data_IF_236852691398
#
_entry.id   IF_236852691398
#
_cell.length_a   1.000
_cell.length_b   1.000
_cell.length_c   1.000
_cell.angle_alpha   90.00
_cell.angle_beta   90.00
_cell.angle_gamma   90.00
#
_symmetry.space_group_name_H-M   'P 1'
#
loop_
_entity.id
_entity.type
_entity.pdbx_description
1 polymer ?
#
# COMPACT_ATOMS: atom_id res chain seq x y z
N UNK A 1 -16.65 -16.69 0.54
CA UNK A 1 -15.22 -16.79 0.22
C UNK A 1 -15.06 -16.36 -1.37
N UNK A 2 -15.61 -17.03 -2.46
CA UNK A 2 -15.47 -16.67 -4.26
C UNK A 2 -15.89 -15.58 -4.01
N UNK A 3 -17.12 -14.78 -3.20
CA UNK A 3 -17.48 -13.61 -3.25
C UNK A 3 -16.90 -12.25 -2.96
N UNK A 4 -16.10 -12.44 -2.01
CA UNK A 4 -15.00 -11.68 -1.91
C UNK A 4 -13.58 -11.28 -2.81
N UNK A 5 -13.43 -12.25 -3.50
CA UNK A 5 -12.84 -12.28 -4.04
C UNK A 5 -13.06 -11.91 -5.56
N UNK A 6 -14.42 -12.24 -6.21
CA UNK A 6 -15.19 -11.33 -7.05
C UNK A 6 -15.04 -9.80 -6.36
N UNK A 7 -15.42 -9.24 -5.68
CA UNK A 7 -14.92 -7.71 -5.22
C UNK A 7 -13.87 -7.56 -5.44
N UNK A 8 -12.95 -7.96 -5.25
CA UNK A 8 -11.42 -7.77 -5.07
C UNK A 8 -11.23 -7.78 -6.69
N UNK A 9 -11.39 -8.52 -7.60
CA UNK A 9 -11.07 -8.42 -8.41
C UNK A 9 -11.94 -7.50 -9.29
N UNK A 10 -13.48 -7.27 -8.91
CA UNK A 10 -14.13 -6.32 -9.53
C UNK A 10 -13.66 -5.05 -9.28
N UNK A 11 -12.82 -4.32 -8.22
CA UNK A 11 -12.79 -2.77 -8.18
C UNK A 11 -11.33 -2.85 -8.48
N UNK A 12 -10.81 -3.83 -8.74
CA UNK A 12 -9.34 -3.96 -9.67
C UNK A 12 -9.53 -3.77 -10.85
N UNK A 13 -10.39 -4.07 -11.55
CA UNK A 13 -10.71 -4.24 -12.96
C UNK A 13 -11.31 -3.06 -13.17
N UNK A 14 -12.43 -2.20 -12.62
CA UNK A 14 -12.99 -0.92 -12.30
C UNK A 14 -11.99 -0.08 -12.29
N UNK A 15 -11.10 0.22 -11.24
CA UNK A 15 -10.02 0.73 -11.43
C UNK A 15 -8.98 1.22 -12.11
N UNK A 16 -8.70 -0.07 -13.05
CA UNK A 16 -7.85 0.10 -14.09
C UNK A 16 -8.36 0.16 -15.43
N UNK A 17 -10.21 -0.03 -15.52
CA UNK A 17 -10.47 0.65 -16.30
C UNK A 17 -10.81 2.46 -15.93
N UNK A 18 -10.54 3.05 -14.86
CA UNK A 18 -10.89 4.34 -14.75
C UNK A 18 -9.45 4.65 -14.63
N UNK A 19 -7.99 4.17 -14.92
CA UNK A 19 -6.82 4.26 -15.01
C UNK A 19 -6.58 5.07 -16.64
N UNK A 20 -7.34 4.41 -17.56
CA UNK A 20 -7.12 5.06 -18.76
C UNK A 20 -7.57 5.87 -19.05
N UNK A 21 -8.41 6.66 -18.03
CA UNK A 21 -9.01 7.89 -18.63
C UNK A 21 -8.03 9.15 -18.64
N UNK A 22 -6.52 8.49 -17.60
CA UNK A 22 -5.52 9.76 -17.90
C UNK A 22 -5.66 10.45 -16.59
N UNK A 23 -5.63 9.65 -15.28
CA UNK A 23 -5.77 10.67 -13.78
C UNK A 23 -4.29 9.75 -13.31
N UNK A 24 -3.44 9.78 -13.87
CA UNK A 24 -1.86 9.28 -13.86
C UNK A 24 -1.68 8.85 -12.13
N UNK A 25 -2.96 8.56 -11.91
CA UNK A 25 -2.42 7.06 -11.12
C UNK A 25 -2.88 5.54 -11.01
N UNK A 26 -2.17 4.42 -10.56
CA UNK A 26 -2.01 3.19 -11.39
C UNK A 26 -3.56 2.75 -10.67
N UNK A 27 -4.30 1.75 -11.60
CA UNK A 27 -5.74 1.33 -11.88
C UNK A 27 -5.78 0.67 -10.28
N UNK A 28 -4.55 -0.31 -9.53
CA UNK A 28 -4.48 -0.71 -8.83
C UNK A 28 -5.32 -0.14 -7.32
N UNK A 29 -4.34 1.23 -7.57
CA UNK A 29 -4.91 2.42 -6.12
C UNK A 29 -5.81 2.96 -5.96
N UNK A 30 -6.19 2.72 -7.45
CA UNK A 30 -7.85 3.49 -7.79
C UNK A 30 -8.82 2.91 -6.91
N UNK A 31 -8.22 1.11 -7.43
CA UNK A 31 -9.25 0.23 -7.32
C UNK A 31 -9.57 0.05 -5.48
N UNK A 32 -7.96 0.05 -4.79
CA UNK A 32 -8.18 0.15 -3.41
C UNK A 32 -8.80 1.20 -3.08
N UNK A 33 -8.75 2.54 -3.30
CA UNK A 33 -9.62 3.48 -3.02
C UNK A 33 -11.10 3.09 -3.17
N UNK A 34 -11.74 2.90 -4.32
CA UNK A 34 -12.90 2.65 -4.98
C UNK A 34 -13.59 1.51 -3.70
N UNK A 35 -12.74 0.50 -3.93
CA UNK A 35 -13.40 -0.42 -2.55
C UNK A 35 -13.22 -0.06 -1.09
N UNK A 36 -12.37 0.91 -0.42
CA UNK A 36 -12.13 1.37 0.35
C UNK A 36 -14.05 2.23 0.53
N UNK A 37 -14.11 3.03 -0.57
CA UNK A 37 -15.04 3.84 -0.72
C UNK A 37 -16.41 3.22 -0.05
N UNK A 38 -16.53 1.84 -0.78
CA UNK A 38 -17.59 1.01 -0.98
C UNK A 38 -17.77 0.26 0.17
N UNK A 39 -16.91 -0.22 1.20
CA UNK A 39 -16.99 -0.62 2.47
C UNK A 39 -17.57 0.36 3.40
N UNK A 40 -16.78 1.69 3.08
CA UNK A 40 -17.17 2.95 3.88
C UNK A 40 -18.25 3.87 4.26
N UNK A 41 -19.30 3.36 2.60
CA UNK A 41 -20.64 3.64 2.39
C UNK A 41 -21.71 2.76 3.07
N UNK A 42 -21.50 1.34 3.19
CA UNK A 42 -21.78 0.02 3.60
C UNK A 42 -22.21 -0.59 2.43
N UNK A 43 -21.77 -0.84 1.42
CA UNK A 43 -22.49 -0.98 0.08
C UNK A 43 -22.02 -2.41 -0.36
N UNK A 44 -20.23 -2.53 0.32
CA UNK A 44 -19.75 -3.71 0.38
C UNK A 44 -19.32 -3.60 1.88
N UNK A 45 -20.39 -5.47 2.26
CA UNK A 45 -19.71 -5.54 3.69
C UNK A 45 -18.46 -6.34 3.81
N UNK A 46 -18.01 -5.71 5.15
CA UNK A 46 -16.84 -6.17 5.25
C UNK A 46 -16.18 -7.62 5.39
N UNK A 47 -17.13 -8.68 5.79
CA UNK A 47 -17.43 -9.96 6.32
C UNK A 47 -17.54 -10.33 4.52
N UNK A 48 -18.29 -9.74 3.87
CA UNK A 48 -18.00 -10.97 2.38
C UNK A 48 -16.63 -10.35 1.89
N UNK A 49 -15.67 -9.72 1.98
CA UNK A 49 -14.46 -9.45 1.57
C UNK A 49 -12.90 -10.12 2.45
N UNK A 50 -13.26 -9.55 3.62
CA UNK A 50 -11.90 -9.72 4.42
C UNK A 50 -11.69 -11.48 4.50
N UNK A 51 -12.47 -12.95 4.55
CA UNK A 51 -12.03 -13.67 4.42
C UNK A 51 -10.89 -14.10 3.22
N UNK A 52 -11.68 -13.69 1.84
CA UNK A 52 -10.90 -13.65 1.12
C UNK A 52 -9.45 -13.27 0.28
N UNK A 53 -9.52 -11.35 1.28
CA UNK A 53 -8.31 -10.69 1.50
C UNK A 53 -7.33 -11.40 2.51
N UNK A 54 -7.94 -12.05 3.89
CA UNK A 54 -6.74 -12.54 4.30
C UNK A 54 -6.05 -13.66 3.60
N UNK A 55 -6.64 -14.26 2.99
CA UNK A 55 -6.06 -15.44 2.41
C UNK A 55 -5.11 -15.17 1.44
N UNK A 56 -5.06 -14.09 0.62
CA UNK A 56 -4.41 -13.24 -0.39
C UNK A 56 -3.14 -12.80 0.30
N UNK A 57 -3.38 -12.04 1.44
CA UNK A 57 -2.62 -11.68 2.42
C UNK A 57 -1.34 -12.62 2.93
N UNK A 58 -1.87 -13.44 3.71
CA UNK A 58 -1.75 -14.89 4.20
C UNK A 58 -0.85 -15.64 3.06
N UNK A 59 -0.74 -15.54 2.14
CA UNK A 59 0.07 -15.86 1.06
C UNK A 59 0.73 -14.98 0.08
N UNK A 60 0.52 -13.80 0.36
CA UNK A 60 1.09 -12.77 -0.33
C UNK A 60 2.68 -13.19 -0.64
N UNK A 61 3.49 -13.95 -0.19
CA UNK A 61 4.99 -14.06 -0.61
C UNK A 61 4.68 -14.54 -2.05
N UNK A 62 3.57 -15.65 -1.95
CA UNK A 62 3.56 -16.39 -3.25
C UNK A 62 3.71 -15.68 -4.42
N UNK A 63 2.63 -14.50 -4.15
CA UNK A 63 2.78 -13.43 -5.56
C UNK A 63 3.64 -12.56 -6.15
N UNK A 64 4.76 -12.63 -4.93
CA UNK A 64 6.12 -11.82 -5.04
C UNK A 64 7.23 -12.95 -5.43
N UNK A 65 7.22 -14.18 -5.94
CA UNK A 65 7.60 -14.65 -6.01
C UNK A 65 7.75 -14.97 -7.66
N UNK A 66 6.72 -14.63 -8.57
CA UNK A 66 6.79 -14.45 -9.91
C UNK A 66 7.53 -12.80 -10.37
N UNK A 67 7.33 -12.18 -9.68
CA UNK A 67 8.03 -10.97 -9.50
C UNK A 67 9.57 -11.04 -9.62
N UNK A 68 9.95 -11.52 -8.29
CA UNK A 68 11.48 -11.85 -8.12
C UNK A 68 11.47 -12.46 -9.61
N UNK A 69 11.17 -13.70 -9.77
CA UNK A 69 12.41 -14.44 -10.70
C UNK A 69 12.18 -13.68 -12.22
N UNK A 70 10.77 -13.16 -12.50
CA UNK A 70 11.23 -12.02 -13.59
C UNK A 70 12.55 -10.82 -13.46
N UNK A 71 12.17 -10.46 -12.21
CA UNK A 71 14.02 -10.05 -12.19
C UNK A 71 15.03 -11.00 -11.75
N UNK A 72 14.93 -11.73 -11.81
CA UNK A 72 16.47 -12.81 -12.08
C UNK A 72 16.63 -13.15 -13.65
N UNK A 73 15.97 -12.76 -14.46
CA UNK A 73 16.08 -12.53 -15.90
C UNK A 73 17.06 -11.22 -16.20
N UNK A 74 17.21 -10.22 -15.34
CA UNK A 74 18.45 -9.46 -15.49
C UNK A 74 19.68 -9.52 -14.77
N UNK A 75 20.10 -10.97 -14.00
CA UNK A 75 21.25 -10.94 -13.20
C UNK A 75 22.53 -9.97 -13.56
N UNK A 76 22.82 -10.09 -15.10
CA UNK A 76 23.63 -10.00 -15.34
C UNK A 76 23.99 -8.43 -15.30
N UNK A 77 22.87 -7.27 -15.50
CA UNK A 77 22.90 -6.08 -15.28
C UNK A 77 22.61 -5.68 -13.99
N UNK A 78 21.55 -6.46 -13.32
CA UNK A 78 21.88 -6.44 -11.25
C UNK A 78 23.94 -6.39 -10.87
N UNK A 79 23.90 -7.81 -11.41
CA UNK A 79 25.37 -8.11 -10.76
C UNK A 79 26.65 -6.89 -11.42
N UNK A 80 26.23 -6.31 -12.31
CA UNK A 80 27.06 -5.05 -13.02
C UNK A 80 26.98 -3.82 -12.02
N UNK A 81 25.90 -3.48 -11.60
CA UNK A 81 25.33 -2.17 -10.90
C UNK A 81 24.54 -2.57 -9.45
N UNK A 82 25.06 -3.72 -9.00
CA UNK A 82 24.75 -4.31 -7.46
C UNK A 82 25.21 -3.24 -6.36
N UNK A 83 26.18 -2.58 -6.73
CA UNK A 83 26.64 -1.57 -5.36
C UNK A 83 25.93 -0.29 -5.19
N UNK A 84 25.45 0.13 -6.92
CA UNK A 84 24.22 1.32 -6.90
C UNK A 84 23.31 1.02 -6.35
N UNK A 85 22.77 -0.31 -6.90
CA UNK A 85 21.49 -0.60 -6.36
C UNK A 85 21.40 -0.66 -4.57
N UNK A 86 22.22 -1.13 -4.27
CA UNK A 86 22.00 -1.47 -2.86
C UNK A 86 22.00 -0.32 -1.99
N UNK A 87 22.99 0.80 -2.22
CA UNK A 87 23.50 2.16 -1.80
C UNK A 87 22.50 3.08 -2.70
N UNK A 88 21.53 2.96 -3.08
CA UNK A 88 20.37 3.80 -3.95
C UNK A 88 19.31 3.49 -2.75
N UNK A 89 18.54 1.97 -2.66
CA UNK A 89 17.78 1.23 -1.53
C UNK A 89 17.99 1.48 -0.34
N UNK A 90 18.90 1.64 0.45
CA UNK A 90 19.39 1.92 1.82
C UNK A 90 19.47 3.37 2.03
N UNK A 91 20.14 4.37 1.16
CA UNK A 91 19.83 5.90 1.34
C UNK A 91 18.32 5.92 1.35
N UNK A 92 18.09 5.99 0.46
CA UNK A 92 16.50 6.21 0.28
C UNK A 92 15.52 5.75 0.87
N UNK A 93 15.53 4.44 1.51
CA UNK A 93 14.61 3.87 2.73
C UNK A 93 15.17 4.91 3.74
N UNK A 94 16.19 5.44 4.16
CA UNK A 94 16.39 6.12 5.26
C UNK A 94 16.35 7.20 5.20
N UNK A 95 17.02 7.72 4.43
CA UNK A 95 15.72 9.19 3.84
C UNK A 95 14.43 9.11 4.19
N UNK A 96 13.62 8.70 3.48
CA UNK A 96 12.20 8.17 3.78
C UNK A 96 12.26 7.86 5.47
N UNK A 97 12.63 7.27 5.94
CA UNK A 97 12.16 7.41 7.46
C UNK A 97 12.50 8.08 8.72
N UNK A 98 13.98 9.24 7.64
CA UNK A 98 14.01 9.94 8.67
C UNK A 98 12.88 11.44 8.17
N UNK A 99 12.79 11.50 7.02
CA UNK A 99 11.65 12.52 6.91
C UNK A 99 10.22 12.33 7.19
N UNK A 100 9.73 11.24 7.64
CA UNK A 100 8.67 10.78 7.90
C UNK A 100 8.62 10.58 9.32
N UNK A 101 9.63 10.29 9.58
CA UNK A 101 9.90 10.53 11.63
C UNK A 101 9.63 12.19 11.54
N UNK A 102 10.66 13.08 11.03
CA UNK A 102 10.90 14.63 11.50
C UNK A 102 8.68 14.80 11.32
N UNK A 103 8.33 14.59 9.93
CA UNK A 103 7.08 14.96 9.57
C UNK A 103 6.12 14.58 10.99
N UNK A 104 6.13 13.63 11.47
CA UNK A 104 5.32 13.00 12.36
C UNK A 104 5.58 13.59 13.29
N UNK A 105 6.55 13.61 13.92
CA UNK A 105 7.47 14.86 14.98
C UNK A 105 6.74 15.92 14.93
N UNK A 106 7.04 16.61 13.61
CA UNK A 106 6.13 18.55 13.24
C UNK A 106 4.88 18.26 13.54
N UNK A 107 4.04 17.00 12.77
CA UNK A 107 2.45 17.01 13.29
C UNK A 107 2.15 16.84 14.60
N UNK A 108 2.42 15.90 15.72
CA UNK A 108 2.68 15.77 16.78
C UNK A 108 2.69 16.98 17.80
N UNK A 109 3.65 17.83 17.42
CA UNK A 109 4.10 18.79 18.17
C UNK A 109 2.79 20.09 18.25
N UNK A 110 1.86 19.30 18.35
CA UNK A 110 0.62 20.57 18.94
C UNK A 110 0.71 20.44 20.65
N UNK A 111 1.13 21.97 21.05
CA UNK A 111 1.36 21.76 22.73
C UNK A 111 0.25 21.19 23.21
N UNK A 112 0.25 20.44 23.70
CA UNK A 112 -0.24 19.81 25.14
C UNK A 112 -1.15 20.88 25.67
N UNK A 113 -1.85 21.51 25.29
CA UNK A 113 -3.20 22.48 25.76
C UNK A 113 -3.14 22.40 27.34
N UNK A 114 -2.65 22.61 28.24
CA UNK A 114 -2.70 22.13 29.62
C UNK A 114 -3.54 22.43 30.01
N UNK A 115 -3.93 20.86 30.62
CA UNK A 115 -4.63 20.57 31.88
C UNK A 115 -4.33 21.64 32.99
N UNK A 116 -4.61 22.57 32.80
CA UNK A 116 -4.56 23.55 33.67
C UNK A 116 -6.14 23.73 34.70
N UNK A 117 -6.46 22.90 35.21
CA UNK A 117 -7.73 22.33 35.81
C UNK A 117 -7.31 21.35 36.70
N UNK A 118 -7.49 21.12 38.18
CA UNK A 118 -8.42 22.04 38.85
C UNK A 118 -7.98 21.41 40.49
N UNK A 119 -7.46 22.32 41.19
CA UNK A 119 -7.51 22.40 42.73
C UNK A 119 -8.91 21.34 43.55
N UNK A 120 -8.39 20.84 43.85
CA UNK A 120 -8.99 20.87 45.40
C UNK A 120 -8.90 19.32 46.54
#
# INVERSE_FOLDING_TARGET
>A
MLGGFGFILLFLTIGEAVALTGIGLPGNVIGMVLLALALAAGVVKLDAVKPAADVLLKNLAFFFIPAGVGVMVHGEVIAAHWIAITVSVVVSFLVVLVTVGITQKLLTRRPTRGTSEETS
#
